data_IF_970520558428
#
_entry.id   IF_970520558428
#
_cell.length_a   1.000
_cell.length_b   1.000
_cell.length_c   1.000
_cell.angle_alpha   90.00
_cell.angle_beta   90.00
_cell.angle_gamma   90.00
#
_symmetry.space_group_name_H-M   'P 1'
#
loop_
_entity.id
_entity.type
_entity.pdbx_description
1 polymer ?
#
# COMPACT_ATOMS: atom_id res chain seq x y z
N UNK A 1 -51.93 0.17 -17.11
CA UNK A 1 -50.88 -0.97 -16.17
C UNK A 1 -49.70 -1.44 -16.40
N UNK A 2 -49.21 -1.65 -18.28
CA UNK A 2 -48.15 -2.40 -18.51
C UNK A 2 -47.06 -1.40 -18.16
N UNK A 3 -46.93 -0.20 -18.24
CA UNK A 3 -46.11 0.83 -18.14
C UNK A 3 -45.45 1.28 -16.63
N UNK A 4 -46.63 1.26 -15.75
CA UNK A 4 -46.46 1.15 -14.05
C UNK A 4 -45.12 -0.72 -13.36
N UNK A 5 -45.39 -1.35 -14.43
CA UNK A 5 -44.79 -2.66 -13.91
C UNK A 5 -43.19 -2.35 -14.65
N UNK A 6 -43.31 -1.94 -15.14
CA UNK A 6 -41.21 -1.42 -15.89
C UNK A 6 -41.49 -0.54 -15.21
N UNK A 7 -41.46 0.00 -14.80
CA UNK A 7 -40.48 1.71 -14.08
C UNK A 7 -40.80 0.58 -13.08
N UNK A 8 -41.19 0.22 -11.39
CA UNK A 8 -40.97 -1.22 -10.97
C UNK A 8 -39.88 -1.66 -10.96
N UNK A 9 -39.73 -2.83 -12.16
CA UNK A 9 -38.78 -3.63 -12.48
C UNK A 9 -37.74 -2.91 -12.74
N UNK A 10 -37.55 -1.90 -13.49
CA UNK A 10 -36.45 -0.75 -13.86
C UNK A 10 -36.05 -0.46 -12.33
N UNK A 11 -36.22 0.06 -11.50
CA UNK A 11 -36.28 0.58 -10.04
C UNK A 11 -35.51 -0.70 -9.35
N UNK A 12 -36.12 -1.72 -8.95
CA UNK A 12 -35.68 -3.10 -8.69
C UNK A 12 -34.49 -3.32 -9.10
N UNK A 13 -34.19 -3.60 -9.98
CA UNK A 13 -32.81 -3.86 -11.20
C UNK A 13 -32.27 -2.87 -10.73
N UNK A 14 -32.10 -1.59 -10.67
CA UNK A 14 -31.16 -0.71 -10.14
C UNK A 14 -30.48 -0.81 -9.15
N UNK A 15 -31.76 -0.75 -7.91
CA UNK A 15 -31.31 -1.71 -6.71
C UNK A 15 -30.15 -2.39 -6.65
N UNK A 16 -31.34 -3.56 -7.06
CA UNK A 16 -30.28 -4.86 -6.99
C UNK A 16 -28.51 -4.83 -7.69
N UNK A 17 -28.83 -4.07 -8.85
CA UNK A 17 -27.01 -3.27 -9.47
C UNK A 17 -26.88 -2.19 -7.82
N UNK A 18 -27.19 -1.75 -7.54
CA UNK A 18 -26.50 -0.57 -6.49
C UNK A 18 -26.58 -1.98 -5.37
N UNK A 19 -26.77 -2.80 -4.69
CA UNK A 19 -26.41 -3.68 -3.81
C UNK A 19 -25.15 -3.81 -4.04
N UNK A 20 -25.35 -4.44 -5.24
CA UNK A 20 -23.83 -5.27 -5.74
C UNK A 20 -22.33 -4.92 -5.45
N UNK A 21 -22.25 -3.61 -5.91
CA UNK A 21 -21.31 -2.24 -5.32
C UNK A 21 -21.04 -1.91 -3.90
N UNK A 22 -21.58 -2.56 -3.26
CA UNK A 22 -21.51 -2.09 -1.54
C UNK A 22 -20.61 -2.97 -0.41
N UNK A 23 -20.36 -4.28 -1.04
CA UNK A 23 -19.56 -4.96 -0.56
C UNK A 23 -18.26 -6.03 -1.49
N UNK A 24 -17.63 -5.10 -1.94
CA UNK A 24 -16.14 -5.85 -2.39
C UNK A 24 -15.35 -5.79 -1.45
N UNK A 25 -15.83 -7.67 -1.03
CA UNK A 25 -14.96 -8.10 0.02
C UNK A 25 -13.58 -7.89 -0.32
N UNK A 26 -12.44 -7.31 0.38
CA UNK A 26 -11.10 -7.32 0.33
C UNK A 26 -10.81 -8.89 0.30
N UNK A 27 -9.59 -9.10 -0.78
CA UNK A 27 -9.59 -10.60 -1.37
C UNK A 27 -8.01 -10.15 -0.77
N UNK A 28 -7.45 -11.24 0.00
CA UNK A 28 -5.78 -11.69 0.01
C UNK A 28 -5.63 -12.53 -0.22
N UNK A 29 -4.50 -12.35 -1.35
CA UNK A 29 -4.57 -13.36 -2.26
C UNK A 29 -2.81 -13.29 -2.54
N UNK A 30 -2.37 -14.58 -2.99
CA UNK A 30 -0.91 -15.01 -3.43
C UNK A 30 -0.70 -14.74 -5.43
N UNK A 31 0.04 -13.96 -5.27
CA UNK A 31 0.00 -13.80 -7.02
C UNK A 31 1.48 -14.13 -7.88
N UNK A 32 1.11 -14.80 -9.04
CA UNK A 32 2.31 -15.25 -9.19
C UNK A 32 3.76 -14.92 -10.01
N UNK A 33 2.91 -13.22 -10.36
CA UNK A 33 3.49 -12.16 -11.04
C UNK A 33 4.38 -11.52 -10.02
N UNK A 34 3.77 -11.20 -8.87
CA UNK A 34 4.40 -10.41 -7.69
C UNK A 34 5.90 -11.89 -7.37
N UNK A 35 5.23 -12.70 -7.09
CA UNK A 35 6.23 -13.88 -7.13
C UNK A 35 7.37 -13.62 -7.91
N UNK A 36 7.28 -13.74 -9.16
CA UNK A 36 8.37 -14.19 -10.60
C UNK A 36 9.02 -12.40 -10.45
N UNK A 37 8.50 -11.41 -10.42
CA UNK A 37 9.20 -10.16 -10.37
C UNK A 37 10.17 -9.88 -9.08
N UNK A 38 9.64 -10.29 -7.65
CA UNK A 38 10.39 -10.52 -6.70
C UNK A 38 11.63 -11.43 -6.90
N UNK A 39 11.21 -12.87 -7.33
CA UNK A 39 12.10 -13.55 -7.46
C UNK A 39 12.94 -13.05 -7.92
N UNK A 40 12.98 -12.83 -9.57
CA UNK A 40 14.02 -12.32 -10.70
C UNK A 40 14.70 -11.37 -10.12
N UNK A 41 14.18 -10.17 -9.00
CA UNK A 41 14.96 -9.36 -8.55
C UNK A 41 15.62 -9.74 -7.63
N UNK A 42 15.50 -11.03 -6.62
CA UNK A 42 16.28 -11.85 -5.91
C UNK A 42 17.61 -11.90 -6.12
N UNK A 43 16.70 -12.95 -7.24
CA UNK A 43 18.13 -13.58 -8.12
C UNK A 43 19.09 -12.45 -8.90
N UNK A 44 18.38 -11.36 -8.81
CA UNK A 44 19.42 -10.31 -9.65
C UNK A 44 20.57 -9.59 -8.37
N UNK A 45 20.06 -9.64 -7.27
CA UNK A 45 20.67 -9.36 -5.85
C UNK A 45 20.02 -7.61 -5.33
N UNK A 46 19.11 -7.83 -5.81
CA UNK A 46 18.54 -6.43 -5.58
C UNK A 46 17.98 -6.72 -3.63
N UNK A 47 19.12 -5.58 -3.31
CA UNK A 47 19.05 -5.80 -1.43
C UNK A 47 17.78 -6.14 -0.34
N UNK A 48 17.06 -5.19 -1.18
CA UNK A 48 15.44 -4.90 -1.01
C UNK A 48 14.38 -6.32 -0.99
N UNK A 49 15.36 -7.00 -1.95
CA UNK A 49 14.46 -8.63 -2.14
C UNK A 49 15.33 -9.63 -1.80
N UNK A 50 16.57 -9.64 -0.77
CA UNK A 50 17.54 -10.22 -0.35
C UNK A 50 17.74 -10.92 0.98
N UNK A 51 16.67 -9.98 1.26
CA UNK A 51 16.54 -10.01 3.14
C UNK A 51 15.39 -11.78 3.23
N UNK A 52 16.44 -12.13 4.18
CA UNK A 52 16.38 -13.15 4.69
C UNK A 52 14.77 -13.32 5.33
N UNK A 53 13.47 -13.91 5.35
CA UNK A 53 12.72 -13.83 5.86
C UNK A 53 12.19 -15.28 6.62
N UNK A 54 13.21 -15.98 6.74
CA UNK A 54 13.48 -17.32 7.48
C UNK A 54 12.12 -18.04 6.57
N UNK A 55 12.41 -19.32 7.39
CA UNK A 55 11.60 -20.71 6.68
C UNK A 55 11.83 -21.63 5.30
N UNK A 56 10.99 -22.53 5.56
CA UNK A 56 11.41 -23.56 4.04
C UNK A 56 11.44 -22.91 2.79
N UNK A 57 10.34 -22.01 2.68
CA UNK A 57 10.22 -21.56 1.16
C UNK A 57 11.56 -20.93 0.74
N UNK A 58 12.05 -19.73 1.36
CA UNK A 58 13.45 -18.74 1.65
C UNK A 58 14.35 -19.91 0.85
N UNK A 59 14.22 -20.97 1.48
CA UNK A 59 15.42 -22.02 1.08
C UNK A 59 15.62 -22.53 -0.47
N UNK A 60 14.21 -23.40 -0.25
CA UNK A 60 13.76 -23.82 -1.04
C UNK A 60 14.14 -22.72 -2.73
N UNK A 61 13.50 -21.50 -2.78
CA UNK A 61 13.45 -20.42 -3.41
C UNK A 61 15.71 -20.41 -3.74
N UNK A 62 15.97 -20.13 -3.05
CA UNK A 62 17.70 -20.20 -3.10
C UNK A 62 18.07 -21.23 -3.79
N UNK A 63 17.49 -22.00 -3.36
CA UNK A 63 18.00 -24.10 -4.05
C UNK A 63 17.53 -23.69 -5.60
N UNK A 64 16.46 -23.85 -5.96
CA UNK A 64 15.88 -23.99 -7.46
C UNK A 64 16.32 -22.81 -8.34
N UNK A 65 16.75 -21.25 -7.57
CA UNK A 65 16.92 -19.88 -8.51
C UNK A 65 18.47 -20.09 -8.45
N UNK A 66 19.41 -20.67 -7.76
CA UNK A 66 20.92 -20.82 -8.11
C UNK A 66 21.38 -20.67 -8.92
N UNK A 67 21.09 -21.86 -9.78
CA UNK A 67 21.84 -21.90 -11.19
C UNK A 67 21.64 -21.06 -12.32
N UNK A 68 20.37 -20.32 -12.42
CA UNK A 68 20.38 -18.81 -12.90
C UNK A 68 20.80 -17.40 -12.93
N UNK A 69 21.46 -17.36 -11.80
CA UNK A 69 22.43 -16.52 -11.52
C UNK A 69 23.16 -15.33 -12.76
N UNK A 70 23.41 -16.49 -13.51
CA UNK A 70 23.95 -15.70 -15.13
C UNK A 70 23.00 -15.98 -16.06
N UNK A 71 21.51 -15.93 -15.58
CA UNK A 71 20.75 -16.06 -16.42
C UNK A 71 20.46 -14.83 -17.20
N UNK A 72 20.43 -14.48 -19.00
CA UNK A 72 19.85 -13.32 -19.56
C UNK A 72 19.23 -11.78 -19.02
N UNK A 73 18.22 -12.82 -18.46
CA UNK A 73 17.00 -11.72 -17.59
C UNK A 73 17.43 -11.42 -16.36
N UNK A 74 18.25 -11.81 -15.84
CA UNK A 74 19.20 -11.22 -14.68
C UNK A 74 20.01 -10.44 -14.80
N UNK A 75 21.00 -10.55 -16.01
CA UNK A 75 21.73 -9.26 -16.01
C UNK A 75 20.96 -8.24 -16.66
N UNK A 76 19.64 -8.29 -17.36
CA UNK A 76 18.86 -7.77 -18.10
C UNK A 76 18.36 -6.74 -16.76
N UNK A 77 17.77 -7.20 -15.85
CA UNK A 77 17.24 -6.94 -14.53
C UNK A 77 18.72 -5.71 -14.06
N UNK A 78 19.65 -6.29 -13.50
CA UNK A 78 20.70 -5.44 -13.45
C UNK A 78 21.26 -4.15 -13.70
N UNK A 79 21.00 -4.15 -15.46
CA UNK A 79 21.03 -3.17 -16.40
C UNK A 79 20.01 -2.12 -16.32
N UNK A 80 18.69 -2.87 -15.82
CA UNK A 80 17.33 -1.94 -15.51
C UNK A 80 17.51 -0.64 -14.09
N UNK A 81 18.20 -1.71 -13.49
CA UNK A 81 18.57 -1.23 -11.86
C UNK A 81 19.52 0.29 -12.06
N UNK A 82 20.70 -0.15 -12.44
CA UNK A 82 21.31 0.96 -12.70
C UNK A 82 21.43 2.07 -13.78
N UNK A 83 20.16 2.06 -14.42
CA UNK A 83 20.39 2.90 -15.67
C UNK A 83 18.87 3.19 -15.29
N UNK A 84 17.84 2.79 -15.12
CA UNK A 84 16.28 3.48 -14.81
C UNK A 84 16.24 3.42 -13.00
N UNK A 85 16.73 2.72 -12.25
CA UNK A 85 16.52 2.97 -11.13
C UNK A 85 15.42 1.69 -10.77
N UNK A 86 15.04 0.89 -11.57
CA UNK A 86 13.73 -0.29 -11.06
C UNK A 86 14.67 -1.06 -10.03
N UNK A 87 13.86 -1.12 -9.13
CA UNK A 87 13.99 -1.45 -7.66
C UNK A 87 12.83 -1.20 -6.79
N UNK A 88 12.71 -1.91 -5.41
CA UNK A 88 11.40 -1.38 -4.85
C UNK A 88 10.11 -1.57 -5.56
N UNK A 89 8.99 -0.56 -5.15
CA UNK A 89 8.13 -0.16 -5.95
C UNK A 89 7.88 -0.33 -7.33
N UNK A 90 9.11 -0.10 -7.85
CA UNK A 90 8.90 -0.11 -9.37
C UNK A 90 8.61 -1.43 -9.77
N UNK A 91 9.44 -2.56 -9.32
CA UNK A 91 9.22 -3.71 -9.43
C UNK A 91 7.98 -4.42 -9.37
N UNK A 92 7.25 -3.84 -8.13
CA UNK A 92 5.86 -4.35 -8.20
C UNK A 92 4.91 -3.32 -8.60
N UNK A 93 5.13 -2.32 -9.04
CA UNK A 93 4.64 -2.01 -10.29
C UNK A 93 3.93 -2.57 -11.33
N UNK A 94 5.07 -2.84 -12.23
CA UNK A 94 5.38 -4.19 -13.12
C UNK A 94 4.45 -5.04 -12.89
N UNK A 95 4.80 -6.00 -11.78
CA UNK A 95 4.13 -6.86 -11.36
C UNK A 95 2.39 -7.49 -11.50
N UNK A 96 2.01 -5.96 -10.95
CA UNK A 96 0.78 -5.98 -10.81
C UNK A 96 -0.18 -5.85 -12.19
N UNK A 97 0.56 -5.10 -13.24
CA UNK A 97 0.59 -4.99 -14.75
C UNK A 97 0.62 -6.02 -15.60
N UNK A 98 1.19 -7.40 -14.76
CA UNK A 98 1.22 -8.42 -15.45
C UNK A 98 0.53 -9.60 -15.08
N UNK A 99 -0.10 -10.53 -16.32
CA UNK A 99 -0.64 -12.03 -16.19
C UNK A 99 -0.08 -12.96 -16.80
N UNK A 100 -0.16 -13.92 -16.18
CA UNK A 100 -0.03 -15.29 -16.79
C UNK A 100 -0.79 -16.00 -16.73
N UNK A 101 -0.55 -17.51 -17.71
CA UNK A 101 -1.74 -18.13 -18.39
C UNK A 101 -0.93 -19.39 -17.67
N UNK A 102 -0.14 -19.54 -17.03
CA UNK A 102 1.16 -21.00 -16.94
C UNK A 102 1.98 -21.13 -17.97
N UNK A 103 1.83 -20.91 -18.74
CA UNK A 103 2.95 -20.47 -19.87
C UNK A 103 3.48 -19.53 -20.60
N UNK A 104 3.12 -18.55 -20.27
CA UNK A 104 3.41 -17.28 -20.79
C UNK A 104 3.07 -16.17 -19.98
N UNK A 105 3.78 -14.88 -20.08
CA UNK A 105 3.67 -14.09 -18.90
C UNK A 105 3.42 -12.71 -20.08
N UNK A 106 2.43 -11.86 -20.08
CA UNK A 106 1.57 -11.28 -20.82
C UNK A 106 1.76 -9.40 -19.55
N UNK A 107 1.19 -8.18 -20.50
CA UNK A 107 0.69 -7.25 -20.17
C UNK A 107 -0.59 -7.18 -20.14
N UNK A 108 -1.37 -6.69 -19.19
CA UNK A 108 -2.54 -6.18 -18.82
C UNK A 108 -2.96 -4.93 -18.93
N UNK A 109 -1.76 -3.52 -18.38
CA UNK A 109 -2.12 -2.61 -18.07
C UNK A 109 -1.20 -1.89 -19.70
N UNK A 110 -1.93 -0.47 -19.39
CA UNK A 110 -1.27 0.51 -20.06
C UNK A 110 0.31 0.65 -19.94
N UNK A 111 1.51 1.22 -20.83
CA UNK A 111 2.82 1.90 -19.98
C UNK A 111 2.57 2.49 -19.79
N UNK A 112 1.42 3.53 -19.04
CA UNK A 112 1.21 5.03 -18.54
C UNK A 112 1.33 4.29 -16.66
N UNK A 113 0.79 3.11 -16.86
CA UNK A 113 0.26 2.63 -15.45
C UNK A 113 1.47 2.16 -14.61
N UNK A 114 2.95 2.22 -15.30
CA UNK A 114 4.55 1.80 -15.03
C UNK A 114 4.61 2.91 -14.31
N UNK A 115 4.47 4.28 -13.98
CA UNK A 115 5.47 5.21 -13.35
C UNK A 115 6.27 5.48 -14.30
N UNK A 116 6.94 6.81 -13.73
CA UNK A 116 8.14 7.01 -14.97
C UNK A 116 9.61 6.61 -14.96
N UNK A 117 9.64 5.70 -14.13
CA UNK A 117 11.04 4.80 -14.01
C UNK A 117 10.50 3.85 -15.51
N UNK A 118 9.80 3.40 -15.91
CA UNK A 118 9.51 2.80 -16.71
C UNK A 118 9.62 3.00 -18.03
N UNK A 119 9.01 4.17 -18.01
CA UNK A 119 8.31 5.12 -19.48
C UNK A 119 9.65 4.67 -20.85
N UNK A 120 10.73 5.11 -20.10
CA UNK A 120 12.31 5.30 -21.32
C UNK A 120 12.76 3.21 -21.54
N UNK A 121 11.78 2.33 -20.80
CA UNK A 121 12.27 1.11 -21.25
C UNK A 121 10.82 0.12 -22.63
N UNK A 122 11.60 -0.38 -23.16
CA UNK A 122 10.66 -0.91 -24.25
C UNK A 122 10.21 -2.20 -23.34
N UNK A 123 8.73 -2.32 -22.76
CA UNK A 123 8.06 -3.10 -22.13
C UNK A 123 8.09 -4.83 -23.00
N UNK A 124 8.27 -4.65 -24.24
CA UNK A 124 8.29 -5.83 -25.40
C UNK A 124 9.67 -6.75 -25.20
N UNK A 125 10.88 -5.84 -25.08
CA UNK A 125 12.19 -6.31 -24.52
C UNK A 125 12.41 -6.81 -23.33
N UNK A 126 11.71 -6.32 -22.26
CA UNK A 126 11.34 -6.88 -21.15
C UNK A 126 10.42 -8.08 -21.34
N UNK A 127 9.54 -7.99 -21.70
CA UNK A 127 8.67 -9.30 -21.64
C UNK A 127 9.34 -10.50 -22.14
N UNK A 128 10.05 -9.99 -23.28
CA UNK A 128 10.89 -11.11 -23.72
C UNK A 128 11.80 -11.74 -22.94
N UNK A 129 12.70 -10.94 -22.34
CA UNK A 129 13.60 -11.69 -21.13
C UNK A 129 12.67 -12.34 -20.06
N UNK A 130 11.89 -11.65 -19.56
CA UNK A 130 10.81 -11.95 -18.76
C UNK A 130 10.16 -13.46 -18.55
N UNK A 131 9.91 -13.78 -19.56
CA UNK A 131 9.53 -14.92 -20.31
C UNK A 131 10.27 -15.88 -20.68
N UNK A 132 11.69 -15.76 -20.84
CA UNK A 132 13.00 -16.52 -20.87
C UNK A 132 12.84 -17.19 -19.89
N UNK A 133 13.09 -16.16 -18.87
CA UNK A 133 13.52 -16.67 -17.28
C UNK A 133 12.13 -17.82 -16.80
N UNK A 134 11.06 -17.29 -16.85
CA UNK A 134 9.91 -17.56 -16.65
C UNK A 134 9.89 -19.12 -17.41
N UNK A 135 10.11 -19.49 -18.19
CA UNK A 135 10.37 -20.75 -19.27
C UNK A 135 11.32 -21.46 -18.46
N UNK A 136 12.65 -21.08 -18.57
CA UNK A 136 13.96 -21.80 -18.37
C UNK A 136 14.25 -22.28 -17.09
N UNK A 137 13.36 -21.20 -15.88
CA UNK A 137 13.28 -21.50 -14.89
C UNK A 137 12.13 -22.54 -14.13
N UNK A 138 11.71 -22.73 -15.06
CA UNK A 138 10.36 -23.47 -15.10
C UNK A 138 9.58 -23.13 -13.84
N UNK A 139 9.11 -21.43 -13.92
CA UNK A 139 8.92 -20.64 -13.14
C UNK A 139 7.57 -21.77 -12.23
N UNK A 140 6.47 -21.57 -13.00
CA UNK A 140 4.92 -22.11 -13.04
C UNK A 140 4.99 -22.99 -12.17
N UNK A 141 5.96 -24.44 -12.22
CA UNK A 141 6.02 -25.53 -11.83
C UNK A 141 6.68 -25.14 -10.17
N UNK A 142 7.47 -24.01 -9.77
CA UNK A 142 7.67 -24.17 -8.53
C UNK A 142 6.69 -23.35 -8.14
N UNK A 143 5.73 -22.37 -8.64
CA UNK A 143 4.92 -21.50 -7.63
C UNK A 143 3.75 -22.67 -7.60
N UNK A 144 3.62 -23.36 -8.62
CA UNK A 144 2.51 -24.70 -8.36
C UNK A 144 2.82 -25.23 -7.17
N UNK A 145 4.22 -25.98 -7.05
CA UNK A 145 4.72 -27.31 -5.81
C UNK A 145 4.76 -25.99 -4.42
N UNK A 146 4.13 -25.16 -4.65
CA UNK A 146 4.47 -24.30 -3.29
C UNK A 146 3.10 -23.96 -2.87
N UNK A 147 1.69 -24.15 -3.70
CA UNK A 147 0.56 -23.99 -3.36
C UNK A 147 -0.04 -23.60 -1.63
N UNK A 148 -0.20 -25.13 -1.50
CA UNK A 148 -0.44 -25.26 -0.17
C UNK A 148 0.27 -24.95 1.19
N UNK A 149 1.52 -24.09 0.55
CA UNK A 149 1.99 -23.22 1.45
C UNK A 149 1.69 -21.82 1.72
N UNK A 150 1.27 -21.52 0.54
CA UNK A 150 0.76 -20.20 0.30
C UNK A 150 -0.37 -19.96 0.70
N UNK A 151 -1.28 -21.03 0.40
CA UNK A 151 -2.86 -21.14 1.08
C UNK A 151 -2.84 -21.12 2.42
N UNK A 152 -1.69 -21.84 3.14
CA UNK A 152 -1.58 -21.99 4.85
C UNK A 152 -1.19 -20.43 5.41
N UNK A 153 -0.48 -19.93 4.79
CA UNK A 153 -0.01 -18.22 4.71
C UNK A 153 -1.06 -17.45 4.85
N UNK A 154 -1.87 -17.48 3.74
CA UNK A 154 -3.15 -16.05 3.86
C UNK A 154 -4.08 -16.86 4.66
N UNK A 155 -4.30 -17.58 4.87
CA UNK A 155 -5.25 -18.17 6.05
C UNK A 155 -4.39 -17.88 7.40
N UNK A 156 -3.64 -17.96 7.68
CA UNK A 156 -2.96 -17.32 8.81
C UNK A 156 -2.93 -15.71 8.60
N UNK A 157 -3.01 -14.53 7.95
CA UNK A 157 -3.10 -13.76 7.49
C UNK A 157 -4.63 -13.32 7.74
N UNK A 158 -5.50 -13.84 7.22
CA UNK A 158 -6.99 -13.27 7.36
C UNK A 158 -7.10 -13.98 8.96
N UNK A 159 -6.70 -14.81 9.74
CA UNK A 159 -7.35 -15.19 11.18
C UNK A 159 -6.11 -14.17 11.99
N UNK A 160 -5.13 -13.94 11.49
CA UNK A 160 -4.38 -13.21 12.94
C UNK A 160 -4.49 -11.53 12.41
N UNK A 161 -4.84 -10.58 10.78
CA UNK A 161 -4.07 -9.50 10.66
C UNK A 161 -5.65 -9.36 10.08
N UNK A 162 -6.14 -9.68 9.59
CA UNK A 162 -7.52 -8.93 8.54
C UNK A 162 -8.56 -8.58 10.15
N UNK A 163 -8.90 -9.86 11.05
CA UNK A 163 -9.79 -9.69 12.57
C UNK A 163 -9.82 -8.15 12.67
N UNK A 164 -8.56 -7.42 12.61
CA UNK A 164 -8.60 -5.80 13.04
C UNK A 164 -8.88 -4.98 11.87
N UNK A 165 -9.07 -5.50 10.73
CA UNK A 165 -9.46 -5.09 9.36
C UNK A 165 -10.63 -4.66 9.74
N UNK A 166 -11.46 -3.56 9.66
CA UNK A 166 -12.77 -2.84 9.65
C UNK A 166 -13.30 -2.20 7.96
N UNK A 167 -13.55 -2.83 7.34
CA UNK A 167 -14.01 -1.89 6.19
C UNK A 167 -15.10 -1.02 6.09
N UNK A 168 -15.54 -1.00 7.14
CA UNK A 168 -16.88 -0.25 7.09
C UNK A 168 -16.70 1.32 7.85
N UNK A 169 -15.08 1.03 8.41
CA UNK A 169 -15.30 1.93 9.10
C UNK A 169 -14.77 3.52 8.35
N UNK A 170 -14.08 2.83 6.91
CA UNK A 170 -13.60 4.26 6.23
C UNK A 170 -14.85 4.81 5.35
N UNK A 171 -15.59 4.55 5.02
CA UNK A 171 -16.81 5.58 4.36
C UNK A 171 -17.32 6.08 5.50
N UNK A 172 -17.68 5.51 6.75
CA UNK A 172 -18.14 6.34 8.22
C UNK A 172 -17.04 7.40 8.44
N UNK A 173 -15.91 7.26 8.41
CA UNK A 173 -15.40 8.37 8.73
C UNK A 173 -14.60 9.16 7.60
N UNK A 174 -14.14 8.70 6.85
CA UNK A 174 -14.06 9.52 4.98
C UNK A 174 -15.22 9.90 5.16
N UNK A 175 -16.54 9.93 4.94
CA UNK A 175 -17.76 10.39 4.36
C UNK A 175 -17.91 10.32 2.66
N UNK A 176 -17.12 9.12 1.97
CA UNK A 176 -17.28 9.53 0.64
C UNK A 176 -16.62 7.43 0.91
N UNK A 177 -17.97 7.47 0.14
CA UNK A 177 -17.51 5.71 -0.87
C UNK A 177 -15.92 5.44 -1.14
N UNK A 178 -15.20 3.84 -1.11
CA UNK A 178 -14.02 4.13 -1.98
C UNK A 178 -14.53 3.86 -3.81
N UNK A 179 -13.67 5.16 -4.25
CA UNK A 179 -14.16 4.43 -5.99
C UNK A 179 -13.17 3.39 -6.70
N UNK A 180 -12.22 3.28 -5.60
CA UNK A 180 -11.22 2.19 -6.23
C UNK A 180 -11.20 0.38 -5.28
N UNK A 181 -10.89 -0.23 -6.21
CA UNK A 181 -10.98 -1.71 -5.74
C UNK A 181 -9.49 -1.99 -5.10
N UNK A 182 -9.84 -2.44 -3.58
CA UNK A 182 -8.39 -2.60 -2.66
C UNK A 182 -8.10 -3.87 -3.12
N UNK A 183 -6.61 -4.53 -3.08
CA UNK A 183 -6.08 -5.84 -3.11
C UNK A 183 -5.23 -6.40 -2.16
N UNK A 184 -5.36 -6.97 -1.47
CA UNK A 184 -3.75 -7.14 -0.56
C UNK A 184 -3.48 -8.70 -1.40
N UNK A 185 -2.09 -8.43 -1.36
CA UNK A 185 -0.87 -9.49 -2.24
C UNK A 185 0.38 -9.81 -1.03
N UNK A 186 0.03 -10.83 -1.03
CA UNK A 186 1.23 -11.53 0.04
C UNK A 186 2.28 -11.79 -1.13
N UNK A 187 3.70 -10.86 -0.54
CA UNK A 187 4.88 -11.33 -1.53
C UNK A 187 5.61 -12.12 -0.48
N UNK A 188 6.25 -13.38 -0.70
CA UNK A 188 6.91 -14.12 -0.17
C UNK A 188 8.15 -14.26 -0.26
N UNK A 189 8.52 -13.13 -0.64
CA UNK A 189 10.04 -13.28 -1.74
C UNK A 189 10.58 -11.94 -1.55
N UNK A 190 9.32 -10.74 -1.22
CA UNK A 190 9.75 -9.51 -0.67
C UNK A 190 10.34 -9.00 -0.06
N UNK A 191 11.28 -9.78 0.54
CA UNK A 191 12.40 -9.31 1.73
C UNK A 191 11.56 -8.42 2.64
N UNK A 192 11.01 -8.48 3.12
CA UNK A 192 9.99 -7.86 4.33
C UNK A 192 9.86 -6.35 3.56
N UNK A 193 9.37 -6.14 2.57
CA UNK A 193 8.83 -4.99 2.10
C UNK A 193 7.60 -4.17 1.75
N UNK A 194 6.80 -3.61 1.92
CA UNK A 194 5.55 -3.32 1.65
C UNK A 194 5.36 -2.56 0.43
N UNK A 195 4.63 -2.43 -0.20
CA UNK A 195 4.51 -1.34 -1.75
C UNK A 195 2.82 -1.29 -1.83
N UNK A 196 2.73 -0.49 -2.32
CA UNK A 196 1.45 0.04 -2.14
C UNK A 196 1.34 0.71 -4.28
N UNK A 197 1.75 -0.04 -4.77
CA UNK A 197 1.11 0.32 -6.55
C UNK A 197 -0.20 -0.19 -6.84
N UNK A 198 -0.67 0.88 -7.73
CA UNK A 198 -2.37 1.20 -8.59
C UNK A 198 -1.97 0.73 -9.77
N UNK A 199 -3.46 -0.04 -10.53
CA UNK A 199 -3.01 0.28 -12.03
C UNK A 199 -4.63 0.58 -12.64
N UNK A 200 -4.60 1.45 -13.24
CA UNK A 200 -6.38 1.67 -13.85
C UNK A 200 -6.54 1.25 -15.34
N UNK A 201 -6.61 -0.12 -15.49
CA UNK A 201 -7.40 -0.92 -16.38
C UNK A 201 -8.69 0.15 -17.08
N UNK A 202 -8.60 0.04 -18.75
CA UNK A 202 -9.78 0.49 -19.61
C UNK A 202 -11.06 0.09 -19.06
N UNK A 203 -12.40 0.89 -18.66
CA UNK A 203 -12.99 0.60 -18.40
C UNK A 203 -13.83 0.08 -16.85
N UNK A 204 -12.62 -0.04 -16.16
CA UNK A 204 -12.57 -1.09 -14.74
C UNK A 204 -12.19 0.43 -13.56
N UNK A 205 -12.61 0.23 -12.25
CA UNK A 205 -12.57 0.91 -11.73
C UNK A 205 -10.76 1.29 -10.99
N UNK A 206 -10.05 2.04 -11.01
CA UNK A 206 -8.75 1.90 -10.55
C UNK A 206 -8.72 0.18 -9.31
N UNK A 207 -7.48 -0.04 -9.45
CA UNK A 207 -6.87 -1.08 -8.45
C UNK A 207 -5.60 -0.56 -7.50
N UNK A 208 -5.74 -0.74 -6.65
CA UNK A 208 -5.07 -0.28 -5.55
C UNK A 208 -4.54 -1.21 -4.45
N UNK A 209 -3.42 -2.04 -4.65
CA UNK A 209 -2.53 -2.93 -4.11
C UNK A 209 -1.96 -3.22 -2.51
N UNK A 210 -2.17 -3.50 -1.63
CA UNK A 210 -1.12 -3.52 -0.70
C UNK A 210 -0.01 -4.72 -0.76
N UNK A 211 0.65 -5.05 -1.29
CA UNK A 211 1.67 -5.96 -1.52
C UNK A 211 2.51 -5.80 -0.02
N UNK A 212 2.48 -7.34 0.61
CA UNK A 212 2.69 -7.42 1.95
C UNK A 212 3.64 -8.32 1.76
N UNK A 213 4.81 -7.79 2.81
CA UNK A 213 6.01 -8.48 2.69
C UNK A 213 5.70 -9.38 4.00
N UNK A 214 6.08 -11.34 3.67
CA UNK A 214 5.85 -11.98 4.57
C UNK A 214 7.34 -12.20 5.25
N UNK A 215 6.82 -12.33 6.78
CA UNK A 215 8.10 -13.03 7.82
C UNK A 215 7.48 -14.02 8.52
N UNK A 216 8.36 -15.05 9.04
CA UNK A 216 8.39 -15.80 9.92
C UNK A 216 8.79 -15.37 11.22
N UNK A 217 8.66 -15.26 12.47
CA UNK A 217 8.46 -15.59 13.89
C UNK A 217 9.80 -16.26 14.47
N UNK A 218 11.07 -16.42 14.56
CA UNK A 218 11.65 -17.09 14.53
C UNK A 218 11.44 -18.41 15.58
N UNK A 219 10.96 -17.79 16.88
CA UNK A 219 10.45 -18.76 17.72
C UNK A 219 9.32 -19.46 18.01
N UNK A 220 8.38 -18.94 17.15
CA UNK A 220 7.03 -19.74 16.77
C UNK A 220 7.08 -20.45 15.29
N UNK A 221 7.94 -20.33 14.25
CA UNK A 221 7.76 -20.48 12.93
C UNK A 221 6.54 -20.56 12.29
N UNK A 222 5.46 -19.50 12.90
CA UNK A 222 4.57 -19.23 11.96
C UNK A 222 5.01 -17.74 11.29
N UNK A 223 3.94 -17.40 10.41
CA UNK A 223 3.85 -16.22 9.50
C UNK A 223 2.66 -15.58 10.46
N UNK A 224 3.33 -14.09 9.97
CA UNK A 224 2.10 -12.93 10.86
C UNK A 224 1.64 -13.61 12.45
N UNK A 225 2.89 -13.77 13.21
CA UNK A 225 2.04 -14.32 14.74
C UNK A 225 1.72 -13.19 15.55
N UNK A 226 2.24 -12.35 15.23
CA UNK A 226 2.01 -10.76 15.61
C UNK A 226 0.99 -10.15 14.64
N UNK A 227 -0.14 -10.45 14.42
CA UNK A 227 -0.87 -9.84 13.37
C UNK A 227 -1.67 -8.35 13.57
N UNK A 228 -1.48 -8.02 14.61
CA UNK A 228 -1.96 -6.31 15.06
C UNK A 228 -0.73 -5.77 14.22
N UNK A 229 0.87 -5.71 14.50
CA UNK A 229 1.42 -5.04 13.90
C UNK A 229 1.10 -5.29 12.30
N UNK A 230 1.39 -5.89 11.88
CA UNK A 230 0.73 -6.22 10.04
C UNK A 230 -0.14 -5.05 9.73
N UNK A 231 -1.67 -5.53 11.08
CA UNK A 231 -2.97 -4.73 10.49
C UNK A 231 -2.40 -3.25 10.58
N UNK A 232 -1.89 -2.40 11.02
CA UNK A 232 -1.37 -1.38 11.23
C UNK A 232 -0.89 -0.56 9.55
N UNK A 233 -0.27 -1.44 9.37
CA UNK A 233 0.62 -1.35 7.98
C UNK A 233 -0.82 -1.70 7.06
N UNK A 234 -1.36 -2.11 7.16
CA UNK A 234 -2.64 -2.75 5.97
C UNK A 234 -3.55 -1.17 6.20
N UNK A 235 -3.36 -0.70 7.29
CA UNK A 235 -4.56 0.31 7.59
C UNK A 235 -4.15 1.72 7.11
N UNK A 236 -2.82 1.75 7.69
CA UNK A 236 -2.32 2.79 6.70
C UNK A 236 -2.34 2.61 5.42
N UNK A 237 -1.46 2.06 4.59
CA UNK A 237 -2.01 1.70 3.06
C UNK A 237 -3.27 1.97 2.93
N UNK A 238 -4.19 1.43 3.06
CA UNK A 238 -5.32 1.60 2.59
C UNK A 238 -6.28 3.45 3.32
N UNK A 239 -5.97 4.01 4.06
CA UNK A 239 -5.77 5.50 4.17
C UNK A 239 -5.29 6.27 2.93
N UNK A 240 -4.27 5.87 2.83
CA UNK A 240 -3.70 6.75 0.95
C UNK A 240 -4.94 6.96 0.40
N UNK A 241 -5.64 5.80 -0.21
CA UNK A 241 -6.47 5.23 -1.54
C UNK A 241 -7.56 6.72 -0.81
N UNK A 242 -7.63 7.21 0.74
CA UNK A 242 -8.65 8.09 0.37
C UNK A 242 -8.00 9.73 0.72
N UNK A 243 -7.06 9.37 1.48
CA UNK A 243 -5.81 10.89 1.58
C UNK A 243 -5.47 11.42 0.86
N UNK A 244 -4.92 10.43 -0.13
CA UNK A 244 -3.88 11.32 -1.72
C UNK A 244 -5.20 12.49 -2.50
N UNK A 245 -6.24 11.59 -2.94
CA UNK A 245 -7.06 12.20 -3.56
C UNK A 245 -8.07 13.52 -2.75
N UNK A 246 -8.05 13.61 -1.39
CA UNK A 246 -8.45 14.28 -0.94
C UNK A 246 -7.38 16.01 -0.77
N UNK A 247 -6.12 15.13 -0.50
CA UNK A 247 -4.80 16.47 -0.28
C UNK A 247 -4.80 16.96 -2.17
N UNK A 248 -4.94 16.26 -3.27
CA UNK A 248 -5.30 16.33 -4.29
C UNK A 248 -6.15 18.12 -4.67
N UNK A 249 -7.36 17.51 -4.47
CA UNK A 249 -8.33 18.27 -4.25
C UNK A 249 -8.29 19.53 -3.49
N UNK A 250 -7.17 19.61 -2.26
CA UNK A 250 -7.08 20.59 -1.25
C UNK A 250 -5.72 20.55 -1.36
N UNK A 251 -4.35 20.75 -2.43
CA UNK A 251 -3.30 21.22 -2.69
C UNK A 251 -3.10 22.50 -1.87
N UNK A 252 -4.05 23.77 -2.10
CA UNK A 252 -3.67 25.05 -2.44
C UNK A 252 -3.45 25.52 -0.60
N UNK A 253 -4.52 24.57 -0.34
CA UNK A 253 -4.29 24.98 1.59
C UNK A 253 -3.27 24.92 2.42
N UNK A 254 -2.49 23.21 1.78
CA UNK A 254 -1.54 22.42 2.29
C UNK A 254 -0.23 23.02 1.71
N UNK A 255 0.18 22.97 0.31
CA UNK A 255 1.57 23.28 0.11
C UNK A 255 2.60 23.91 0.68
N UNK A 256 2.42 25.17 1.19
CA UNK A 256 3.09 25.74 1.71
C UNK A 256 3.15 25.75 3.30
N UNK A 257 2.25 24.85 3.71
CA UNK A 257 2.30 24.56 5.24
C UNK A 257 3.55 23.14 5.36
N UNK A 258 3.01 22.52 4.02
CA UNK A 258 3.81 20.81 4.16
C UNK A 258 5.51 21.51 3.71
N UNK A 259 5.63 22.65 3.19
CA UNK A 259 7.10 22.99 2.59
C UNK A 259 7.92 23.51 3.74
N UNK A 260 6.90 24.30 4.70
CA UNK A 260 7.44 24.54 5.95
C UNK A 260 7.87 23.14 6.66
N UNK A 261 7.29 22.68 7.02
CA UNK A 261 7.06 21.29 7.78
C UNK A 261 8.29 20.33 7.11
N UNK A 262 8.42 20.61 5.99
CA UNK A 262 9.44 19.53 5.23
C UNK A 262 11.09 20.07 5.46
N UNK A 263 11.04 21.35 5.81
CA UNK A 263 11.93 22.65 5.89
C UNK A 263 12.71 22.13 7.26
N UNK A 264 11.74 22.21 8.39
CA UNK A 264 11.65 22.19 9.69
C UNK A 264 12.45 21.47 10.02
N UNK A 265 11.76 19.46 9.78
CA UNK A 265 12.17 18.36 10.29
C UNK A 265 12.75 17.41 9.03
N UNK A 266 13.48 18.59 7.91
CA UNK A 266 14.04 18.23 7.04
C UNK A 266 14.57 16.48 7.05
N UNK A 267 15.45 16.39 8.25
CA UNK A 267 16.63 15.35 8.91
C UNK A 267 15.51 14.03 8.70
N UNK A 268 14.38 14.01 9.66
CA UNK A 268 13.65 12.76 10.05
C UNK A 268 12.73 12.30 8.50
N UNK A 269 12.17 13.64 7.90
CA UNK A 269 11.52 13.17 6.84
C UNK A 269 12.62 12.70 5.47
N UNK A 270 13.70 12.89 5.21
CA UNK A 270 14.85 12.78 4.84
C UNK A 270 15.43 11.17 4.86
N UNK A 271 15.07 10.57 6.21
CA UNK A 271 15.32 9.43 6.94
C UNK A 271 13.85 8.53 6.60
N UNK A 272 13.24 8.77 6.25
CA UNK A 272 12.15 7.81 5.64
C UNK A 272 11.92 8.22 4.12
N UNK A 273 12.71 9.23 3.74
CA UNK A 273 12.58 9.25 1.97
C UNK A 273 11.43 10.08 1.60
N UNK A 274 11.09 10.90 2.42
CA UNK A 274 9.63 11.97 2.09
C UNK A 274 10.36 13.38 1.64
N UNK A 275 10.20 13.47 0.53
CA UNK A 275 11.55 14.78 0.01
C UNK A 275 10.25 15.56 -0.53
N UNK A 276 9.33 15.75 -0.33
CA UNK A 276 8.47 17.00 -1.07
C UNK A 276 7.20 17.22 0.27
N UNK A 277 6.81 18.26 -0.04
CA UNK A 277 5.93 19.15 0.80
C UNK A 277 4.05 18.13 0.75
N UNK A 278 4.11 17.41 -0.27
CA UNK A 278 2.82 16.42 -0.87
C UNK A 278 3.56 15.39 -0.04
N UNK A 279 4.08 14.58 0.26
CA UNK A 279 4.20 13.20 1.06
C UNK A 279 4.26 13.81 2.12
N UNK A 280 4.93 14.53 2.85
CA UNK A 280 4.58 15.17 4.32
C UNK A 280 3.53 15.30 4.90
N UNK A 281 2.62 16.01 4.13
CA UNK A 281 1.08 15.99 4.37
C UNK A 281 0.31 14.88 4.17
N UNK A 282 0.40 14.22 3.14
CA UNK A 282 -0.05 12.86 3.32
C UNK A 282 -0.40 11.94 4.36
N UNK A 283 1.29 11.97 4.69
CA UNK A 283 1.93 10.36 5.91
C UNK A 283 1.21 11.55 7.10
N UNK A 284 1.48 12.72 6.95
CA UNK A 284 0.63 12.99 8.51
C UNK A 284 -0.56 12.67 8.53
N UNK A 285 -1.95 13.13 7.94
CA UNK A 285 -3.23 12.66 7.53
C UNK A 285 -3.02 11.30 7.84
N UNK A 286 -2.42 10.60 7.01
CA UNK A 286 -2.88 9.03 6.46
C UNK A 286 -2.51 8.76 8.22
N UNK A 287 -0.93 8.63 8.96
CA UNK A 287 -0.94 8.41 10.23
C UNK A 287 -1.37 8.60 11.58
N UNK A 288 -2.62 9.90 11.71
CA UNK A 288 -3.09 10.66 12.36
C UNK A 288 -4.20 9.91 12.17
N UNK A 289 -4.93 9.23 10.83
CA UNK A 289 -6.05 8.66 10.81
C UNK A 289 -5.80 6.90 10.89
N UNK A 290 -4.74 6.38 11.03
CA UNK A 290 -4.34 5.00 11.46
C UNK A 290 -4.86 5.15 13.25
N UNK A 291 -4.35 6.30 13.64
CA UNK A 291 -4.42 6.60 15.57
C UNK A 291 -6.15 6.45 15.56
N UNK A 292 -6.91 7.64 14.82
CA UNK A 292 -8.00 7.30 15.50
C UNK A 292 -8.75 5.92 14.64
N UNK A 293 -8.45 5.37 14.20
CA UNK A 293 -9.04 4.15 13.43
C UNK A 293 -8.47 3.08 14.69
N UNK A 294 -7.88 2.96 15.16
CA UNK A 294 -7.34 2.08 16.27
C UNK A 294 -8.29 2.23 17.61
N UNK A 295 -8.56 4.20 18.12
CA UNK A 295 -9.25 4.53 19.12
C UNK A 295 -10.73 3.66 18.54
N UNK A 296 -11.18 3.66 17.62
CA UNK A 296 -13.03 3.17 17.31
C UNK A 296 -13.06 1.96 17.08
N UNK A 297 -11.47 1.12 17.15
CA UNK A 297 -11.84 0.11 16.92
C UNK A 297 -11.08 -1.26 17.62
N UNK A 298 -11.36 -0.39 19.24
CA UNK A 298 -11.15 -1.93 20.42
C UNK A 298 -9.68 -2.17 20.16
N UNK A 299 -8.68 -0.85 19.86
CA UNK A 299 -7.44 -1.46 20.02
C UNK A 299 -7.16 -0.85 21.64
N UNK A 300 -5.90 -1.21 22.09
CA UNK A 300 -5.92 -0.96 23.74
C UNK A 300 -5.39 0.10 24.19
N UNK A 301 -4.89 1.06 25.38
CA UNK A 301 -4.70 2.48 25.22
C UNK A 301 -2.82 1.94 24.94
N UNK A 302 -2.50 1.01 25.22
CA UNK A 302 -1.01 0.76 25.59
C UNK A 302 -0.67 0.63 23.83
N UNK A 303 -1.32 0.22 23.22
CA UNK A 303 -1.55 -0.10 21.51
C UNK A 303 -1.21 1.57 20.70
N UNK A 304 -2.47 2.16 21.21
CA UNK A 304 -2.75 3.71 20.55
C UNK A 304 -1.33 4.47 20.97
N UNK A 305 -1.15 4.56 22.36
CA UNK A 305 0.08 5.22 23.04
C UNK A 305 1.12 4.90 21.90
N UNK A 306 1.45 3.32 21.79
CA UNK A 306 2.65 3.15 20.96
C UNK A 306 2.79 3.56 20.11
N UNK A 307 1.65 3.54 19.04
CA UNK A 307 1.97 4.43 17.65
C UNK A 307 1.91 5.44 17.94
N UNK A 308 1.16 6.28 18.62
CA UNK A 308 1.91 7.55 18.87
C UNK A 308 2.65 7.81 19.02
N UNK A 309 3.83 6.81 19.88
CA UNK A 309 5.37 7.55 20.38
C UNK A 309 5.97 7.36 19.11
N UNK A 310 5.87 6.16 18.24
CA UNK A 310 6.52 5.96 16.89
C UNK A 310 6.47 7.30 16.43
N UNK A 311 5.30 7.52 16.11
CA UNK A 311 4.89 9.03 14.87
C UNK A 311 5.86 9.86 15.57
N UNK A 312 6.22 10.54 16.49
CA UNK A 312 6.23 11.55 17.14
C UNK A 312 8.16 10.99 17.20
N UNK A 313 8.85 9.36 17.14
CA UNK A 313 9.85 9.09 16.96
C UNK A 313 10.45 9.24 15.37
N UNK A 314 9.54 9.14 14.52
CA UNK A 314 9.79 9.65 12.97
C UNK A 314 9.82 10.99 13.06
N UNK A 315 9.90 11.90 14.11
CA UNK A 315 10.16 13.47 13.89
C UNK A 315 8.75 14.00 12.86
N UNK A 316 7.46 13.12 13.38
CA UNK A 316 5.84 13.94 13.24
C UNK A 316 5.38 14.49 14.56
N UNK A 317 6.20 15.37 15.05
CA UNK A 317 5.94 15.89 16.39
C UNK A 317 4.66 17.32 16.53
N UNK A 318 4.13 17.25 15.53
CA UNK A 318 2.77 17.62 15.51
C UNK A 318 1.37 16.46 15.80
N UNK A 319 1.78 15.34 15.39
CA UNK A 319 1.03 14.32 15.37
C UNK A 319 -0.23 14.35 16.87
N UNK A 320 0.21 14.76 17.91
CA UNK A 320 -1.33 14.93 18.83
C UNK A 320 -1.88 16.16 18.80
N UNK A 321 -1.34 16.64 17.89
CA UNK A 321 -2.26 18.22 17.73
C UNK A 321 -3.21 17.64 16.59
N UNK A 322 -2.68 16.76 15.26
CA UNK A 322 -3.32 16.82 14.86
C UNK A 322 -4.47 15.26 14.96
N UNK A 323 -4.17 14.70 15.75
CA UNK A 323 -5.22 13.63 15.96
C UNK A 323 -5.99 13.69 16.67
N UNK A 324 -5.89 15.29 17.68
CA UNK A 324 -6.83 16.02 18.51
C UNK A 324 -8.01 16.18 17.16
N UNK A 325 -7.50 17.31 16.59
CA UNK A 325 -8.31 18.18 15.17
C UNK A 325 -8.91 17.01 14.60
N UNK A 326 -8.75 15.76 13.95
CA UNK A 326 -9.55 14.41 13.77
C UNK A 326 -10.26 13.98 14.60
N UNK A 327 -10.44 14.32 15.71
CA UNK A 327 -10.64 13.60 16.69
C UNK A 327 -12.51 14.48 16.84
N UNK A 328 -12.21 15.69 16.80
CA UNK A 328 -13.11 16.69 16.84
C UNK A 328 -13.72 16.82 15.17
N UNK A 329 -13.37 16.51 14.40
CA UNK A 329 -14.39 15.85 12.83
C UNK A 329 -14.82 14.78 13.00
N UNK A 330 -14.79 13.59 13.77
CA UNK A 330 -15.10 12.20 13.95
C UNK A 330 -16.33 12.61 14.44
N UNK A 331 -16.41 13.51 15.68
CA UNK A 331 -17.47 13.88 16.85
C UNK A 331 -18.33 14.72 16.53
N UNK A 332 -18.42 15.50 14.73
CA UNK A 332 -18.56 16.68 14.74
C UNK A 332 -19.37 16.28 12.91
N UNK A 333 -19.67 15.15 12.64
CA UNK A 333 -19.87 15.41 11.13
C UNK A 333 -21.53 15.40 11.19
N UNK A 334 -22.15 16.27 11.84
CA UNK A 334 -23.13 16.79 11.73
C UNK A 334 -22.71 17.98 11.05
N UNK A 335 -21.99 18.88 11.41
CA UNK A 335 -21.22 20.07 10.28
C UNK A 335 -20.40 20.00 9.56
N UNK A 336 -19.17 18.24 9.20
CA UNK A 336 -18.38 18.21 8.68
C UNK A 336 -18.87 16.51 8.20
N UNK A 337 -19.67 16.83 6.75
CA UNK A 337 -19.99 15.49 6.61
C UNK A 337 -18.91 14.61 5.61
N UNK A 338 -17.91 15.29 5.09
CA UNK A 338 -16.68 14.44 4.53
C UNK A 338 -15.52 14.58 5.19
N UNK A 339 -14.04 14.16 5.12
CA UNK A 339 -13.06 15.22 5.66
C UNK A 339 -12.46 15.34 5.32
N UNK A 340 -12.68 16.28 3.96
CA UNK A 340 -12.71 16.96 2.27
C UNK A 340 -13.49 18.15 3.44
N UNK A 341 -13.87 18.28 3.77
CA UNK A 341 -15.06 19.66 4.16
C UNK A 341 -14.33 20.10 6.03
N UNK A 342 -13.25 19.26 6.04
CA UNK A 342 -12.49 19.56 7.34
C UNK A 342 -11.22 20.06 7.00
N UNK A 343 -10.72 20.04 6.18
CA UNK A 343 -9.15 20.27 5.06
C UNK A 343 -8.69 21.46 5.70
N UNK A 344 -9.63 22.69 5.71
CA UNK A 344 -9.32 24.36 6.49
C UNK A 344 -8.80 24.46 7.68
N UNK A 345 -9.66 23.16 8.61
CA UNK A 345 -9.12 23.08 9.60
C UNK A 345 -7.84 22.39 10.45
N UNK A 346 -7.40 21.50 9.29
CA UNK A 346 -6.37 21.04 9.60
C UNK A 346 -5.44 21.52 8.80
N UNK A 347 -5.70 22.24 8.20
CA UNK A 347 -4.54 23.75 7.59
C UNK A 347 -4.28 24.46 9.00
N UNK A 348 -5.43 24.94 9.32
CA UNK A 348 -5.31 25.81 10.55
C UNK A 348 -4.47 25.32 11.75
N UNK A 349 -4.56 24.24 12.21
CA UNK A 349 -4.22 23.04 12.90
C UNK A 349 -2.77 22.98 12.70
N UNK A 350 -2.26 22.39 11.66
CA UNK A 350 -0.49 22.57 11.37
C UNK A 350 -0.13 23.72 11.62
N UNK A 351 -0.97 25.11 10.84
CA UNK A 351 -0.13 26.29 10.86
C UNK A 351 0.19 26.53 12.37
N UNK A 352 -0.72 26.26 13.34
CA UNK A 352 -0.62 26.48 15.13
C UNK A 352 0.66 25.78 15.44
N UNK A 353 1.06 24.60 14.95
CA UNK A 353 2.08 24.09 15.44
C UNK A 353 2.98 24.32 15.04
N UNK A 354 3.54 25.20 13.90
CA UNK A 354 4.56 25.78 13.22
C UNK A 354 5.18 26.87 13.86
N UNK A 355 3.39 27.97 14.12
CA UNK A 355 4.14 28.77 14.71
C UNK A 355 4.45 28.52 16.81
N UNK A 356 3.76 27.83 17.32
CA UNK A 356 4.02 27.52 18.52
C UNK A 356 5.72 27.19 19.19
N UNK A 357 5.85 26.04 17.95
CA UNK A 357 7.34 26.41 18.00
C UNK A 357 8.53 26.94 17.32
N UNK A 358 7.86 27.61 16.75
CA UNK A 358 8.57 29.25 16.30
C UNK A 358 9.05 30.16 17.70
N UNK A 359 7.76 30.13 18.21
CA UNK A 359 7.83 30.70 19.97
C UNK A 359 8.74 30.45 20.70
N UNK A 360 8.45 28.79 20.51
CA UNK A 360 9.10 28.32 21.83
C UNK A 360 10.94 28.41 21.48
N UNK A 361 11.03 28.38 20.35
CA UNK A 361 12.69 28.89 19.55
C UNK A 361 13.52 30.00 20.41
N UNK A 362 12.15 30.90 19.32
CA UNK A 362 12.69 32.43 20.08
C UNK A 362 12.82 32.57 21.60
N UNK A 363 11.90 32.39 22.15
CA UNK A 363 11.93 32.31 23.95
C UNK A 363 13.28 31.60 24.09
N UNK A 364 13.58 30.88 23.47
CA UNK A 364 14.80 30.15 24.40
C UNK A 364 16.32 30.86 23.68
N UNK A 365 16.06 31.75 22.88
CA UNK A 365 17.32 32.37 22.50
C UNK A 365 17.55 33.59 23.29
#
# INVERSE_FOLDING_TARGET
>A
MKQKYYRRFFLLLAMLLAVTFANAQIIVEASETVELMAILSRTAGFREYCMDMGGQYTKDTEAWYAPYKQHPAVAYMKDLRSKYNIGYDAVMTMAINLETNGKKVTMTGEKLNLGNRWQNIETDTFLVHLNQFYADTRFHDFYTQHQSFYESVLRTYEQNVMQYFHQDWYPRFYGTEPTERFRIVIGFTNGGGNYGPSRKLTGQPKEVFAICGYSIDEKTGKAFENGMDYAATLIHEFNHSFVNPLYDANADLLLTIGEKLLKRYYRGMSNQAYRNATTVINESIVRAAVIIYMQENGFSAEQIKSEMYEQIARDFLWMPELVTALRHYAKHRNRYKTLGDYYPEIAKCLEKCLKVETERIENAI
#
